data_IF_206347930054
#
_entry.id   IF_206347930054
#
_cell.length_a   1.000
_cell.length_b   1.000
_cell.length_c   1.000
_cell.angle_alpha   90.00
_cell.angle_beta   90.00
_cell.angle_gamma   90.00
#
_symmetry.space_group_name_H-M   'P 1'
#
loop_
_entity.id
_entity.type
_entity.pdbx_description
1 polymer ?
#
# COMPACT_ATOMS: atom_id res chain seq x y z
N UNK A 1 -60.23 0.81 -4.96
CA UNK A 1 -59.56 -0.04 -3.81
C UNK A 1 -58.60 -0.84 -3.75
N UNK A 2 -57.49 -0.91 -2.99
CA UNK A 2 -56.51 -1.30 -3.41
C UNK A 2 -55.90 -2.47 -3.96
N UNK A 3 -54.63 -2.38 -4.81
CA UNK A 3 -54.14 -3.89 -5.35
C UNK A 3 -53.77 -4.82 -4.31
N UNK A 4 -54.08 -6.20 -4.60
CA UNK A 4 -53.20 -6.90 -3.08
C UNK A 4 -52.07 -7.00 -3.57
N UNK A 5 -51.45 -6.04 -3.27
CA UNK A 5 -49.64 -5.79 -3.34
C UNK A 5 -49.37 -6.44 -1.58
N UNK A 6 -49.62 -7.99 -1.63
CA UNK A 6 -48.95 -8.47 -0.16
C UNK A 6 -49.30 -9.94 -0.87
N UNK A 7 -48.83 -10.89 -1.09
CA UNK A 7 -48.51 -12.32 -0.59
C UNK A 7 -47.76 -13.50 -1.55
N UNK A 8 -46.64 -12.77 -2.20
CA UNK A 8 -45.71 -13.97 -2.68
C UNK A 8 -44.87 -13.98 -1.46
N UNK A 9 -45.22 -14.85 -0.22
CA UNK A 9 -44.22 -15.51 0.12
C UNK A 9 -43.56 -17.16 -0.28
N UNK A 10 -42.25 -16.13 -1.23
CA UNK A 10 -41.17 -17.42 -1.81
C UNK A 10 -41.13 -18.08 -1.04
N UNK A 11 -41.49 -18.94 -0.50
CA UNK A 11 -41.49 -20.41 0.19
C UNK A 11 -39.93 -20.33 0.07
N UNK A 12 -38.97 -20.21 1.35
CA UNK A 12 -37.55 -20.47 1.25
C UNK A 12 -37.16 -21.62 0.31
N UNK A 13 -36.83 -21.56 -0.77
CA UNK A 13 -36.60 -22.62 -1.35
C UNK A 13 -34.61 -22.50 -1.57
N UNK A 14 -34.13 -23.53 -0.63
CA UNK A 14 -32.74 -23.76 -0.21
C UNK A 14 -32.01 -24.01 -0.88
N UNK A 15 -32.58 -24.85 -2.50
CA UNK A 15 -31.35 -25.04 -3.78
C UNK A 15 -31.32 -23.87 -4.22
N UNK A 16 -32.39 -22.69 -4.02
CA UNK A 16 -32.81 -21.81 -5.62
C UNK A 16 -31.81 -20.92 -4.86
N UNK A 17 -31.92 -20.31 -3.61
CA UNK A 17 -30.94 -19.32 -2.50
C UNK A 17 -29.58 -19.93 -2.53
N UNK A 18 -29.01 -21.00 -2.85
CA UNK A 18 -28.32 -21.42 -2.50
C UNK A 18 -27.33 -21.52 -3.83
N UNK A 19 -28.16 -21.50 -4.98
CA UNK A 19 -27.60 -21.11 -6.67
C UNK A 19 -27.23 -19.66 -6.65
N UNK A 20 -28.33 -18.67 -6.19
CA UNK A 20 -28.19 -17.16 -5.65
C UNK A 20 -26.83 -17.29 -5.23
N UNK A 21 -26.52 -17.42 -4.10
CA UNK A 21 -25.32 -17.47 -3.45
C UNK A 21 -23.92 -17.89 -4.27
N UNK A 22 -24.03 -18.83 -5.04
CA UNK A 22 -22.66 -19.26 -5.75
C UNK A 22 -22.34 -18.27 -6.85
N UNK A 23 -23.87 -17.68 -7.24
CA UNK A 23 -23.30 -16.37 -8.14
C UNK A 23 -23.35 -15.45 -7.77
N UNK A 24 -23.29 -15.09 -6.38
CA UNK A 24 -22.91 -13.89 -5.59
C UNK A 24 -21.53 -14.06 -5.91
N UNK A 25 -20.76 -15.21 -5.63
CA UNK A 25 -19.29 -15.07 -4.90
C UNK A 25 -18.54 -14.54 -6.08
N UNK A 26 -18.22 -13.36 -6.17
CA UNK A 26 -17.13 -12.95 -7.11
C UNK A 26 -16.07 -14.30 -7.30
N UNK A 27 -15.98 -14.58 -8.86
CA UNK A 27 -14.80 -15.09 -9.04
C UNK A 27 -13.60 -14.56 -8.98
N UNK A 28 -13.15 -14.77 -7.32
CA UNK A 28 -11.86 -13.66 -6.96
C UNK A 28 -10.63 -14.65 -7.82
N UNK A 29 -10.67 -14.04 -8.65
CA UNK A 29 -9.35 -14.24 -9.30
C UNK A 29 -7.81 -13.84 -8.62
N UNK A 30 -7.22 -14.57 -7.66
CA UNK A 30 -6.10 -14.40 -7.21
C UNK A 30 -5.10 -13.50 -7.71
N UNK A 31 -5.08 -13.29 -9.27
CA UNK A 31 -4.17 -11.95 -9.45
C UNK A 31 -4.54 -11.03 -10.08
N UNK A 32 -6.27 -10.45 -9.79
CA UNK A 32 -6.94 -9.65 -9.85
C UNK A 32 -6.86 -8.92 -8.29
N UNK A 33 -6.67 -9.65 -7.51
CA UNK A 33 -6.86 -9.35 -6.05
C UNK A 33 -5.09 -8.32 -5.36
N UNK A 34 -4.31 -9.23 -6.40
CA UNK A 34 -3.00 -8.48 -6.17
C UNK A 34 -2.19 -7.51 -7.38
N UNK A 35 -3.31 -7.46 -8.72
CA UNK A 35 -3.13 -6.49 -9.94
C UNK A 35 -1.91 -4.96 -9.34
N UNK A 36 -3.15 -4.22 -7.91
CA UNK A 36 -2.62 -3.14 -7.85
C UNK A 36 -1.66 -3.17 -6.54
N UNK A 37 -1.50 -4.13 -6.18
CA UNK A 37 -0.43 -4.18 -4.81
C UNK A 37 1.06 -3.86 -5.01
N UNK A 38 1.11 -3.80 -6.24
CA UNK A 38 2.60 -3.15 -6.70
C UNK A 38 2.71 -2.31 -7.88
N UNK A 39 2.13 -1.51 -8.28
CA UNK A 39 1.78 -0.56 -8.95
C UNK A 39 1.62 0.70 -8.37
N UNK A 40 3.02 0.90 -7.40
CA UNK A 40 4.01 1.84 -7.13
C UNK A 40 3.91 2.78 -8.49
N UNK A 41 3.87 3.89 -8.40
CA UNK A 41 4.42 5.08 -9.58
C UNK A 41 5.50 4.70 -10.00
N UNK A 42 5.36 4.65 -11.30
CA UNK A 42 7.11 4.69 -12.42
C UNK A 42 6.93 6.28 -12.16
N UNK A 43 8.10 6.69 -11.78
CA UNK A 43 8.97 7.97 -11.56
C UNK A 43 8.21 8.51 -12.64
N UNK A 44 7.81 9.26 -13.30
CA UNK A 44 6.46 9.29 -13.83
C UNK A 44 6.96 10.67 -14.85
N UNK A 45 8.15 11.37 -14.18
CA UNK A 45 9.02 12.47 -15.57
C UNK A 45 10.16 12.60 -14.95
N UNK A 46 11.04 12.11 -15.83
CA UNK A 46 12.56 12.33 -15.49
C UNK A 46 12.95 14.21 -15.36
N UNK A 47 11.83 14.71 -15.90
CA UNK A 47 11.95 16.19 -16.11
C UNK A 47 11.46 16.78 -15.07
N UNK A 48 10.95 16.48 -14.25
CA UNK A 48 10.23 17.40 -13.15
C UNK A 48 11.23 17.43 -11.98
N UNK A 49 12.44 17.13 -11.78
CA UNK A 49 13.82 17.61 -10.98
C UNK A 49 14.46 19.11 -11.52
N UNK A 50 14.38 19.78 -9.94
CA UNK A 50 14.32 21.22 -10.27
C UNK A 50 15.29 21.65 -9.27
N UNK A 51 15.65 22.87 -9.56
CA UNK A 51 17.04 23.47 -8.88
C UNK A 51 18.31 23.04 -8.58
N UNK A 52 19.13 22.27 -9.87
CA UNK A 52 20.04 22.36 -10.54
C UNK A 52 20.67 23.26 -11.37
N UNK A 53 22.14 23.21 -11.19
CA UNK A 53 23.11 24.45 -11.63
C UNK A 53 22.50 24.97 -12.71
N UNK A 54 22.43 24.21 -13.73
CA UNK A 54 22.10 24.37 -15.31
C UNK A 54 21.07 24.93 -15.78
N UNK A 55 19.92 25.14 -14.55
CA UNK A 55 18.83 25.69 -14.73
C UNK A 55 19.07 27.81 -14.35
N UNK A 56 19.88 27.72 -13.45
CA UNK A 56 20.17 28.82 -13.29
C UNK A 56 21.93 29.68 -13.42
N UNK A 57 22.65 28.60 -13.81
CA UNK A 57 23.56 29.29 -14.57
C UNK A 57 24.48 30.21 -15.94
N UNK A 58 24.47 31.56 -15.25
CA UNK A 58 24.60 33.07 -16.13
C UNK A 58 26.00 33.05 -16.58
N UNK A 59 27.05 32.40 -15.33
CA UNK A 59 28.49 32.62 -15.78
C UNK A 59 29.46 31.57 -15.94
N UNK A 60 29.70 31.64 -17.33
CA UNK A 60 30.79 30.63 -18.42
C UNK A 60 32.11 30.73 -17.46
N UNK A 61 32.28 31.81 -17.50
CA UNK A 61 34.00 32.14 -17.35
C UNK A 61 34.55 32.37 -15.78
N UNK A 62 33.37 32.00 -14.78
CA UNK A 62 33.97 31.68 -13.16
C UNK A 62 32.92 30.80 -12.48
N UNK A 63 33.76 29.34 -12.77
CA UNK A 63 33.15 28.23 -12.25
C UNK A 63 34.41 27.77 -11.23
N UNK A 64 33.77 27.02 -10.32
CA UNK A 64 34.95 26.50 -9.34
C UNK A 64 34.85 24.88 -9.52
N UNK A 65 35.55 24.02 -9.16
CA UNK A 65 35.81 22.53 -9.56
C UNK A 65 34.59 21.86 -8.11
N UNK A 66 33.98 22.95 -7.62
CA UNK A 66 32.80 22.55 -6.18
C UNK A 66 31.64 22.87 -7.30
N UNK A 67 31.98 23.63 -8.31
CA UNK A 67 30.45 23.93 -8.87
C UNK A 67 29.50 23.31 -9.73
N UNK A 68 30.79 22.01 -9.89
CA UNK A 68 30.07 21.00 -11.00
C UNK A 68 29.02 20.12 -10.19
N UNK A 69 29.49 19.56 -8.65
CA UNK A 69 28.48 18.78 -7.41
C UNK A 69 27.02 19.40 -8.12
N UNK A 70 26.07 18.78 -8.61
CA UNK A 70 24.54 19.19 -8.03
C UNK A 70 24.52 20.36 -9.36
N UNK A 71 25.18 20.21 -10.86
CA UNK A 71 24.95 20.90 -11.97
C UNK A 71 24.10 20.26 -12.49
N UNK A 72 24.45 19.19 -12.76
CA UNK A 72 23.08 18.42 -13.79
C UNK A 72 21.55 17.80 -13.33
N UNK A 73 21.05 17.88 -13.45
CA UNK A 73 19.65 16.99 -13.38
C UNK A 73 19.84 15.68 -13.67
N UNK A 74 19.38 14.64 -13.12
CA UNK A 74 19.04 13.11 -13.22
C UNK A 74 18.33 12.74 -14.41
N UNK A 75 18.70 12.09 -14.77
CA UNK A 75 17.48 11.35 -15.87
C UNK A 75 16.93 10.04 -16.02
N UNK A 76 16.83 9.13 -16.92
CA UNK A 76 15.78 8.05 -16.74
C UNK A 76 16.91 7.40 -16.74
N UNK A 77 18.21 7.06 -17.16
CA UNK A 77 18.81 6.71 -16.95
C UNK A 77 19.96 6.23 -15.91
N UNK A 78 19.72 7.58 -15.41
CA UNK A 78 20.91 7.54 -13.75
C UNK A 78 19.69 7.35 -12.37
N UNK A 79 18.35 7.32 -12.78
CA UNK A 79 17.34 6.83 -11.99
C UNK A 79 16.99 5.41 -11.49
N UNK A 80 16.78 4.72 -10.55
CA UNK A 80 16.53 3.38 -9.75
C UNK A 80 14.94 3.46 -10.86
N UNK A 81 14.96 2.42 -11.73
CA UNK A 81 13.45 2.18 -11.93
C UNK A 81 12.56 1.80 -11.00
N UNK A 82 12.91 1.46 -9.91
CA UNK A 82 11.87 1.30 -8.76
C UNK A 82 12.90 1.36 -7.06
N UNK A 83 12.29 2.42 -6.44
CA UNK A 83 12.76 2.49 -4.94
C UNK A 83 11.87 1.92 -3.77
N UNK A 84 12.39 0.92 -2.99
CA UNK A 84 11.85 0.21 -2.25
C UNK A 84 11.87 0.75 -0.64
N UNK A 85 11.21 2.15 -0.44
CA UNK A 85 10.73 2.49 0.68
C UNK A 85 10.39 2.26 1.93
N UNK A 86 11.22 2.16 2.81
CA UNK A 86 10.21 1.23 4.00
C UNK A 86 9.69 2.51 4.73
N UNK A 87 8.10 1.89 4.98
CA UNK A 87 7.38 2.87 5.73
C UNK A 87 7.68 2.31 7.00
N UNK A 88 7.69 3.46 8.15
CA UNK A 88 7.90 3.52 9.62
C UNK A 88 6.56 3.71 10.21
N UNK A 89 5.63 3.91 9.80
CA UNK A 89 3.96 4.01 10.61
C UNK A 89 4.27 3.37 11.43
N UNK A 90 3.85 1.72 11.13
CA UNK A 90 4.38 0.46 12.57
C UNK A 90 5.06 0.99 13.81
N UNK A 91 6.37 1.25 13.53
CA UNK A 91 7.11 1.77 13.89
C UNK A 91 7.11 2.86 14.88
N UNK A 92 6.74 3.57 14.25
CA UNK A 92 5.91 5.08 15.23
C UNK A 92 4.86 4.49 15.89
N UNK A 93 3.88 3.92 15.83
CA UNK A 93 2.85 3.63 16.39
C UNK A 93 3.43 3.10 17.56
N UNK A 94 4.05 1.91 17.37
CA UNK A 94 4.81 1.24 18.20
C UNK A 94 5.68 1.80 19.67
N UNK A 95 6.65 2.98 18.64
CA UNK A 95 7.62 3.36 19.48
C UNK A 95 6.79 4.54 20.62
N UNK A 96 5.36 5.04 19.83
CA UNK A 96 4.66 6.16 21.09
C UNK A 96 3.96 4.91 21.96
N UNK A 97 4.06 3.97 22.45
CA UNK A 97 3.69 2.98 23.37
C UNK A 97 4.86 2.73 24.46
N UNK A 98 5.81 3.05 23.62
CA UNK A 98 7.04 2.66 24.50
C UNK A 98 7.63 1.13 25.04
N UNK A 99 8.20 1.10 26.13
CA UNK A 99 8.82 -0.40 26.26
C UNK A 99 7.70 -1.26 26.75
N UNK A 100 7.31 -2.49 26.50
CA UNK A 100 6.63 -3.21 27.18
C UNK A 100 6.72 -3.41 28.49
N UNK A 101 6.29 -3.64 29.41
CA UNK A 101 5.87 -4.58 30.89
C UNK A 101 4.83 -5.82 31.22
N UNK A 102 5.32 -6.71 31.17
CA UNK A 102 4.27 -7.49 32.13
C UNK A 102 4.27 -7.49 33.62
N UNK A 103 2.70 -7.00 33.51
CA UNK A 103 2.27 -6.94 34.60
C UNK A 103 1.54 -8.76 35.47
N UNK A 104 1.52 -9.21 34.38
CA UNK A 104 0.38 -11.09 34.36
C UNK A 104 0.99 -11.88 35.39
N UNK A 105 0.48 -12.52 36.26
CA UNK A 105 0.35 -13.29 37.28
C UNK A 105 0.42 -15.22 36.64
N UNK A 106 1.82 -15.84 37.25
CA UNK A 106 1.78 -17.21 36.12
C UNK A 106 0.57 -18.01 36.85
N UNK A 107 -0.39 -18.65 35.64
CA UNK A 107 -1.59 -19.54 36.05
C UNK A 107 -1.48 -20.83 35.19
N UNK A 108 -0.16 -20.84 35.07
CA UNK A 108 0.23 -21.96 34.10
C UNK A 108 0.07 -23.22 35.61
N UNK A 109 -0.74 -24.21 35.25
CA UNK A 109 -1.32 -25.46 35.85
C UNK A 109 -0.03 -26.34 35.18
N UNK A 110 0.85 -26.79 36.58
CA UNK A 110 2.11 -27.70 35.98
C UNK A 110 1.29 -29.02 35.36
N UNK A 111 2.10 -29.49 34.55
CA UNK A 111 1.71 -30.79 33.72
C UNK A 111 2.52 -32.14 34.60
N UNK A 112 1.78 -32.84 35.03
CA UNK A 112 2.18 -34.00 35.86
C UNK A 112 2.57 -34.83 34.42
N UNK A 113 3.60 -35.38 34.28
CA UNK A 113 4.30 -36.57 33.50
C UNK A 113 4.56 -37.72 33.47
N UNK A 114 3.14 -38.05 34.29
CA UNK A 114 2.46 -39.78 34.41
C UNK A 114 0.98 -39.83 33.59
#
# INVERSE_FOLDING_TARGET
>A
MCEPACDDLETFNPQVEFQKFLKRKPIVQTAKLYENLHKREDIKCPYSFKGYGVETDTNTMYRTCNSEYGYYAPNVYTIPKRFHSRGQKFSNEVARFGMYRNFSLNTHIDATFY
#
